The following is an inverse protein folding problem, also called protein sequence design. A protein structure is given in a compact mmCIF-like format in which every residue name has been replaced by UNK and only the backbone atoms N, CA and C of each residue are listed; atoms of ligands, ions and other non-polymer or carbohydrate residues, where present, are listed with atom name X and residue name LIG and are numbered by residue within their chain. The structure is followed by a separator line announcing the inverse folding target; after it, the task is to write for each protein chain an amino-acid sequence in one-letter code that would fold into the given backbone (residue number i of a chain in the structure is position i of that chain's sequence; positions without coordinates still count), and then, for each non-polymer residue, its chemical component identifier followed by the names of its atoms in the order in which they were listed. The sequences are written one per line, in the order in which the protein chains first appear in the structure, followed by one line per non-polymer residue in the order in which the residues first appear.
data_IF_407095239501
#
_entry.id   IF_407095239501
#
_cell.length_a   1.000
_cell.length_b   1.000
_cell.length_c   1.000
_cell.angle_alpha   90.00
_cell.angle_beta   90.00
_cell.angle_gamma   90.00
#
_symmetry.space_group_name_H-M   'P 1'
#
loop_
_entity.id
_entity.type
_entity.pdbx_description
1 polymer ?
#
# COMPACT_ATOMS: atom_id res chain seq x y z
N UNK A 1 29.51 -19.07 -17.54
CA UNK A 1 29.95 -18.25 -16.16
C UNK A 1 29.32 -17.93 -15.51
N UNK A 2 28.64 -18.19 -14.31
CA UNK A 2 26.98 -17.78 -13.54
C UNK A 2 27.04 -16.38 -13.02
N UNK A 3 25.89 -15.69 -13.66
CA UNK A 3 25.06 -14.88 -13.08
C UNK A 3 24.23 -15.05 -11.80
N UNK A 4 24.80 -15.63 -10.64
CA UNK A 4 24.23 -16.39 -9.43
C UNK A 4 24.88 -15.55 -8.43
N UNK A 5 24.93 -14.17 -8.30
CA UNK A 5 25.44 -13.95 -6.33
C UNK A 5 25.62 -12.56 -6.36
N UNK A 6 24.75 -11.49 -7.03
CA UNK A 6 25.08 -10.05 -6.84
C UNK A 6 24.06 -9.12 -6.42
N UNK A 7 22.95 -9.97 -5.63
CA UNK A 7 21.93 -9.22 -5.30
C UNK A 7 21.65 -9.20 -3.57
N UNK A 8 22.30 -9.43 -2.93
CA UNK A 8 22.21 -9.03 -1.38
C UNK A 8 22.72 -9.09 -0.89
N UNK A 9 22.55 -7.87 -0.58
CA UNK A 9 23.20 -7.05 0.70
C UNK A 9 22.66 -5.87 1.00
N UNK A 10 21.89 -5.13 0.18
CA UNK A 10 21.23 -4.10 0.23
C UNK A 10 20.41 -3.16 1.73
N UNK A 11 19.68 -4.00 2.36
CA UNK A 11 18.84 -3.76 3.21
C UNK A 11 19.14 -3.94 4.55
N UNK A 12 20.50 -4.70 5.13
CA UNK A 12 20.64 -4.70 6.19
C UNK A 12 22.01 -4.11 7.36
N UNK A 13 21.97 -2.54 6.15
CA UNK A 13 23.25 -1.91 6.88
C UNK A 13 22.88 -0.36 7.53
N UNK A 14 21.30 -0.17 8.01
CA UNK A 14 21.32 0.84 8.08
C UNK A 14 20.62 0.81 10.09
N UNK A 15 21.24 0.12 10.50
CA UNK A 15 21.01 -0.08 11.95
C UNK A 15 22.13 -0.21 12.84
N UNK A 16 23.66 0.14 12.42
CA UNK A 16 24.62 0.16 13.93
C UNK A 16 25.59 1.20 13.07
N UNK A 17 25.49 2.57 13.54
CA UNK A 17 26.03 3.37 13.73
C UNK A 17 25.85 4.15 14.81
N UNK A 18 26.39 4.27 16.13
CA UNK A 18 26.62 4.80 17.30
C UNK A 18 28.23 5.41 16.84
N UNK A 19 28.33 7.04 16.83
CA UNK A 19 29.56 7.56 16.79
C UNK A 19 29.90 7.52 15.22
N UNK A 20 29.38 8.22 14.39
CA UNK A 20 30.39 9.57 13.69
C UNK A 20 29.15 10.53 13.02
N UNK A 21 28.94 11.49 13.78
CA UNK A 21 28.61 12.48 13.15
C UNK A 21 29.20 13.47 12.15
N UNK A 22 29.38 12.66 10.90
CA UNK A 22 29.78 13.39 9.74
C UNK A 22 29.08 13.25 8.65
N UNK A 23 28.50 14.26 7.71
CA UNK A 23 27.60 14.36 6.56
C UNK A 23 26.35 13.24 6.26
N UNK A 24 25.16 14.23 6.50
CA UNK A 24 23.90 13.81 6.26
C UNK A 24 23.90 13.91 4.48
N UNK A 25 24.04 12.83 3.75
CA UNK A 25 24.08 13.29 2.07
C UNK A 25 22.62 13.59 1.70
N UNK A 26 22.43 14.69 1.18
CA UNK A 26 21.48 14.52 -0.35
C UNK A 26 20.45 14.89 -0.58
N UNK A 27 19.25 14.97 0.66
CA UNK A 27 17.97 15.36 0.34
C UNK A 27 17.45 16.35 0.32
N UNK A 28 16.95 16.80 -0.82
CA UNK A 28 16.34 17.80 -0.51
C UNK A 28 15.24 18.67 -0.16
N UNK A 29 14.52 17.62 0.95
CA UNK A 29 13.43 17.56 2.01
C UNK A 29 13.49 16.63 2.71
N UNK A 30 13.10 17.35 4.34
CA UNK A 30 13.03 16.52 4.74
C UNK A 30 11.46 16.75 5.87
N UNK A 31 10.41 15.76 5.68
CA UNK A 31 9.39 16.33 6.42
C UNK A 31 9.25 15.45 7.83
N UNK A 32 8.68 16.16 8.97
CA UNK A 32 8.83 15.08 9.90
C UNK A 32 7.50 15.70 10.95
N UNK A 33 6.91 14.06 11.06
CA UNK A 33 5.45 14.68 12.00
C UNK A 33 6.05 14.13 13.37
N UNK A 34 5.66 14.25 14.49
CA UNK A 34 5.35 14.04 15.58
C UNK A 34 4.10 14.32 16.54
N UNK A 35 3.67 12.59 17.02
CA UNK A 35 1.92 12.57 17.65
C UNK A 35 2.75 12.43 19.13
N UNK A 36 1.45 13.13 19.93
CA UNK A 36 1.32 13.26 21.06
C UNK A 36 -0.07 12.61 21.04
N UNK A 37 -0.05 11.14 21.66
CA UNK A 37 -1.14 10.07 21.75
C UNK A 37 -1.69 10.01 22.82
N UNK A 38 -3.47 10.73 23.22
CA UNK A 38 -3.94 10.50 24.05
C UNK A 38 -4.96 9.38 23.83
N UNK A 39 -4.78 8.80 25.34
CA UNK A 39 -5.91 7.51 25.38
C UNK A 39 -6.97 7.47 25.86
N UNK A 40 -8.14 6.94 25.96
CA UNK A 40 -8.75 6.33 26.81
C UNK A 40 -8.90 5.28 28.19
N UNK A 41 -9.46 5.34 29.24
CA UNK A 41 -9.46 3.66 30.04
C UNK A 41 -9.40 2.68 29.71
N UNK A 42 -9.44 2.05 28.59
CA UNK A 42 -9.60 1.31 27.42
C UNK A 42 -8.39 1.05 26.08
N UNK A 43 -7.43 1.83 26.60
CA UNK A 43 -6.44 1.96 25.48
C UNK A 43 -6.79 2.41 24.61
N UNK A 44 -7.91 2.74 24.52
CA UNK A 44 -7.58 3.66 22.93
C UNK A 44 -7.92 4.57 22.43
N UNK A 45 -7.21 5.03 21.93
CA UNK A 45 -6.67 6.79 20.80
C UNK A 45 -7.79 7.46 20.90
N UNK A 46 -7.78 8.33 21.91
CA UNK A 46 -8.76 9.48 21.69
C UNK A 46 -8.47 10.30 20.50
N UNK A 47 -7.24 10.89 20.64
CA UNK A 47 -6.99 12.16 20.08
C UNK A 47 -5.80 11.86 19.92
N UNK A 48 -4.91 12.81 18.65
CA UNK A 48 -3.57 12.16 18.37
C UNK A 48 -2.88 13.37 17.66
N UNK A 49 -2.13 14.50 18.67
CA UNK A 49 -1.67 16.15 18.73
C UNK A 49 -0.61 15.78 17.73
N UNK A 50 -1.05 16.12 16.78
CA UNK A 50 0.39 15.98 15.44
C UNK A 50 1.35 17.67 15.38
N UNK A 51 2.59 17.47 15.62
CA UNK A 51 3.28 18.88 14.91
C UNK A 51 4.33 18.20 13.75
N UNK A 52 3.60 18.71 12.75
CA UNK A 52 4.91 18.87 11.25
C UNK A 52 5.71 19.78 11.13
N UNK A 53 6.90 19.24 10.90
CA UNK A 53 8.38 20.15 10.44
C UNK A 53 8.27 19.56 9.25
N UNK A 54 8.53 21.09 8.36
CA UNK A 54 8.86 20.76 6.53
C UNK A 54 10.10 21.53 6.52
N UNK A 55 11.50 20.79 6.31
CA UNK A 55 12.80 21.39 5.67
C UNK A 55 12.97 21.25 4.83
N UNK A 56 14.06 22.27 4.01
CA UNK A 56 14.00 22.35 2.56
C UNK A 56 15.60 22.37 2.63
N UNK A 57 16.31 22.10 1.49
CA UNK A 57 17.76 21.98 1.67
C UNK A 57 17.96 22.25 0.10
N UNK A 58 18.52 23.56 -0.01
CA UNK A 58 18.90 24.01 -1.24
C UNK A 58 20.19 25.19 -1.56
N UNK A 59 20.84 25.07 -2.13
CA UNK A 59 21.73 25.98 -2.69
C UNK A 59 23.06 25.46 -1.83
N UNK A 60 24.12 26.08 -1.99
CA UNK A 60 25.51 25.92 -0.91
C UNK A 60 25.46 25.71 -0.03
N UNK A 61 24.39 25.57 0.95
CA UNK A 61 23.92 25.10 1.89
C UNK A 61 23.07 23.73 1.98
N UNK A 62 23.38 22.86 1.61
CA UNK A 62 22.96 21.68 1.81
C UNK A 62 23.04 20.88 3.24
N UNK A 63 23.75 21.09 3.71
CA UNK A 63 24.33 20.86 4.96
C UNK A 63 23.53 21.30 6.06
N UNK A 64 22.41 22.26 6.37
CA UNK A 64 22.17 23.31 6.71
C UNK A 64 20.40 23.73 6.00
N UNK A 65 19.51 22.39 6.84
CA UNK A 65 18.06 22.55 6.52
C UNK A 65 17.77 24.21 6.50
N UNK A 66 17.01 24.28 6.06
CA UNK A 66 15.83 25.48 6.61
C UNK A 66 14.60 25.26 6.65
N UNK A 67 14.25 25.27 7.68
CA UNK A 67 12.61 24.64 8.74
C UNK A 67 12.24 25.95 7.46
N UNK A 68 10.82 25.45 6.63
CA UNK A 68 10.03 26.38 6.08
C UNK A 68 8.95 26.46 6.70
N UNK A 69 8.16 25.61 7.14
CA UNK A 69 7.06 25.66 7.79
C UNK A 69 6.81 24.42 9.47
N UNK A 70 6.22 24.78 10.23
CA UNK A 70 5.34 24.21 11.12
C UNK A 70 3.59 23.97 11.57
N UNK A 71 3.39 22.66 10.79
CA UNK A 71 1.69 23.05 10.82
C UNK A 71 1.42 21.88 12.46
N UNK A 72 0.40 22.43 13.13
CA UNK A 72 -0.25 21.36 14.42
C UNK A 72 -1.69 21.13 14.14
N UNK A 73 -1.92 20.23 14.33
CA UNK A 73 -3.28 19.33 13.92
C UNK A 73 -3.54 18.47 14.78
N UNK A 74 -4.92 18.30 15.21
CA UNK A 74 -5.10 17.34 16.17
C UNK A 74 -6.42 16.39 15.27
N UNK A 75 -5.89 15.17 14.99
CA UNK A 75 -6.80 14.10 14.83
C UNK A 75 -7.65 13.68 16.25
N UNK A 76 -9.12 13.37 15.61
CA UNK A 76 -9.98 12.95 16.62
C UNK A 76 -11.04 11.80 16.13
N UNK A 77 -10.77 10.80 17.27
CA UNK A 77 -11.47 9.42 16.92
C UNK A 77 -12.52 9.67 18.07
N UNK A 78 -13.60 9.41 17.25
CA UNK A 78 -14.90 8.91 17.80
C UNK A 78 -15.38 7.54 17.70
N UNK A 79 -15.65 7.07 19.18
CA UNK A 79 -16.00 6.05 19.05
C UNK A 79 -17.41 5.39 19.56
N UNK A 80 -18.44 4.46 18.59
CA UNK A 80 -19.57 4.10 18.58
C UNK A 80 -19.70 2.98 19.85
N UNK A 81 -19.95 3.69 21.37
CA UNK A 81 -19.93 2.53 22.18
C UNK A 81 -18.96 1.63 22.47
N UNK A 82 -19.25 0.26 22.95
CA UNK A 82 -18.45 -0.47 23.46
C UNK A 82 -17.73 -1.39 22.17
N UNK A 83 -18.33 -0.57 20.90
CA UNK A 83 -18.05 -1.19 19.32
C UNK A 83 -16.47 -1.45 18.73
N UNK A 84 -16.11 -2.04 18.18
CA UNK A 84 -15.01 -1.44 17.19
C UNK A 84 -15.67 -0.53 16.32
N UNK A 85 -16.59 -0.08 15.86
CA UNK A 85 -16.49 0.87 15.03
C UNK A 85 -16.35 2.47 15.30
N UNK A 86 -15.45 3.12 14.94
CA UNK A 86 -15.09 4.15 14.91
C UNK A 86 -15.26 5.24 13.66
N UNK A 87 -15.23 6.94 13.96
CA UNK A 87 -14.94 7.86 13.53
C UNK A 87 -13.16 8.42 13.30
N UNK A 88 -12.93 8.97 12.42
CA UNK A 88 -11.60 9.64 12.64
C UNK A 88 -11.73 10.88 11.45
N UNK A 89 -11.61 11.85 12.34
CA UNK A 89 -11.72 13.44 11.97
C UNK A 89 -10.05 13.90 11.61
N UNK A 90 -9.44 14.01 10.69
CA UNK A 90 -7.89 14.41 10.05
C UNK A 90 -8.35 15.44 9.20
N UNK A 91 -7.62 16.76 9.89
CA UNK A 91 -7.47 18.08 9.31
C UNK A 91 -6.03 17.74 8.44
N UNK A 92 -6.03 17.73 7.12
CA UNK A 92 -4.92 17.73 6.09
C UNK A 92 -4.46 18.92 5.68
N UNK A 93 -4.94 20.35 5.96
CA UNK A 93 -4.46 21.30 5.59
C UNK A 93 -5.75 23.06 6.26
N UNK A 94 -5.52 23.48 6.02
CA UNK A 94 -6.37 24.69 6.47
C UNK A 94 -7.57 24.54 5.57
N UNK A 95 -7.72 24.09 4.52
CA UNK A 95 -9.00 24.35 3.61
C UNK A 95 -9.32 22.29 3.36
N UNK A 96 -8.68 21.48 3.37
CA UNK A 96 -8.80 19.87 3.44
C UNK A 96 -9.16 19.16 5.12
N UNK A 97 -10.98 18.72 5.14
CA UNK A 97 -10.45 17.82 6.49
C UNK A 97 -10.88 15.91 5.56
N UNK A 98 -10.42 15.12 5.95
CA UNK A 98 -10.39 13.73 5.83
C UNK A 98 -11.45 13.55 6.90
N UNK A 99 -12.36 12.72 6.70
CA UNK A 99 -13.32 11.74 7.63
C UNK A 99 -13.13 10.24 7.15
N UNK A 100 -12.98 9.44 8.17
CA UNK A 100 -12.68 7.78 7.84
C UNK A 100 -14.08 7.36 8.89
N UNK A 101 -15.15 6.49 8.93
CA UNK A 101 -15.52 5.58 9.14
C UNK A 101 -15.54 4.40 8.80
N UNK A 102 -14.83 3.49 10.35
CA UNK A 102 -14.86 2.05 10.34
C UNK A 102 -15.53 1.27 11.26
N UNK A 103 -15.75 0.42 10.23
CA UNK A 103 -17.43 -0.44 10.91
C UNK A 103 -16.80 -1.87 10.91
N UNK A 104 -17.21 -2.98 11.43
CA UNK A 104 -16.67 -4.56 11.29
C UNK A 104 -16.56 -4.94 10.06
N UNK A 105 -16.99 -4.51 9.02
CA UNK A 105 -17.11 -5.00 7.93
C UNK A 105 -16.80 -3.83 6.88
N UNK A 106 -17.16 -2.53 7.03
CA UNK A 106 -16.61 -1.44 6.06
C UNK A 106 -15.87 -0.58 6.65
N UNK A 107 -15.48 0.52 5.53
CA UNK A 107 -14.38 1.34 5.40
C UNK A 107 -15.17 2.11 4.42
N UNK A 108 -15.19 3.94 4.99
CA UNK A 108 -15.56 4.87 4.44
C UNK A 108 -14.19 6.36 4.73
N UNK A 109 -14.30 6.42 3.74
CA UNK A 109 -13.25 7.21 3.28
C UNK A 109 -13.53 9.01 2.30
N UNK A 110 -13.78 9.94 3.62
CA UNK A 110 -13.99 11.62 2.39
C UNK A 110 -13.32 12.68 2.52
N UNK A 111 -12.64 12.94 1.53
CA UNK A 111 -12.03 14.47 1.83
C UNK A 111 -12.92 15.62 1.02
N UNK A 112 -13.12 16.13 1.90
CA UNK A 112 -13.63 17.88 2.07
C UNK A 112 -12.76 18.76 1.98
N UNK A 113 -13.22 19.69 0.87
CA UNK A 113 -12.24 21.22 0.72
C UNK A 113 -13.49 21.88 1.64
N UNK A 114 -13.01 22.85 2.10
CA UNK A 114 -13.63 24.13 3.30
C UNK A 114 -14.31 24.91 2.80
N UNK A 115 -15.66 24.26 2.43
CA UNK A 115 -16.98 25.24 1.54
C UNK A 115 -17.74 24.47 0.46
N UNK A 116 -17.92 23.05 0.56
CA UNK A 116 -18.77 22.35 -0.28
C UNK A 116 -18.56 21.52 -1.26
N UNK A 117 -17.29 21.18 -1.79
CA UNK A 117 -16.66 20.17 -2.63
C UNK A 117 -16.09 19.13 -2.07
N UNK A 118 -16.65 17.89 -2.50
CA UNK A 118 -15.76 16.51 -2.47
C UNK A 118 -14.76 16.21 -2.91
N UNK A 119 -13.69 16.07 -2.63
CA UNK A 119 -12.37 15.99 -3.59
C UNK A 119 -12.49 14.52 -3.97
N UNK A 120 -12.63 13.91 -2.33
CA UNK A 120 -12.39 12.75 -3.01
C UNK A 120 -13.43 11.69 -1.88
N UNK A 121 -14.29 10.73 -2.32
CA UNK A 121 -14.97 9.46 -1.54
C UNK A 121 -14.33 8.22 -2.05
N UNK A 122 -14.19 7.28 -1.15
CA UNK A 122 -13.88 5.65 -1.05
C UNK A 122 -15.04 5.20 -0.27
N UNK A 123 -15.68 4.02 -0.71
CA UNK A 123 -16.25 3.21 0.22
C UNK A 123 -15.56 1.74 -0.20
N UNK A 124 -15.85 0.96 1.12
CA UNK A 124 -15.55 -0.38 0.97
C UNK A 124 -16.38 -1.27 2.08
N UNK A 125 -17.16 -2.53 1.39
CA UNK A 125 -17.44 -3.20 2.09
C UNK A 125 -16.57 -4.79 2.00
N UNK A 126 -17.02 -5.45 2.74
CA UNK A 126 -16.18 -6.61 3.16
C UNK A 126 -16.81 -7.88 3.28
N UNK A 127 -16.63 -9.08 3.24
CA UNK A 127 -16.87 -10.26 3.86
C UNK A 127 -16.08 -10.44 5.30
N UNK A 128 -15.00 -10.47 4.99
CA UNK A 128 -14.13 -10.87 6.01
C UNK A 128 -12.80 -9.91 5.71
N UNK A 129 -11.93 -9.19 6.88
CA UNK A 129 -10.60 -8.61 6.46
C UNK A 129 -10.01 -9.64 5.39
N UNK A 130 -9.82 -8.67 4.35
CA UNK A 130 -8.77 -9.22 2.99
C UNK A 130 -10.28 -10.08 1.94
N UNK A 131 -11.53 -9.94 2.35
CA UNK A 131 -12.46 -10.11 1.05
C UNK A 131 -13.34 -9.51 0.72
N UNK A 132 -12.72 -8.23 -0.31
CA UNK A 132 -13.49 -7.32 -0.67
C UNK A 132 -14.75 -7.86 -1.49
N UNK A 133 -16.28 -7.02 -0.88
CA UNK A 133 -17.53 -7.59 -1.72
C UNK A 133 -17.66 -5.94 -2.49
N UNK A 134 -17.76 -5.15 -2.03
CA UNK A 134 -17.97 -3.95 -3.21
C UNK A 134 -16.71 -2.65 -2.30
N UNK A 135 -16.73 -2.08 -3.75
CA UNK A 135 -15.83 -0.52 -4.10
C UNK A 135 -16.11 0.08 -4.73
N UNK A 136 -16.24 1.16 -3.90
CA UNK A 136 -16.54 2.66 -4.60
C UNK A 136 -15.62 3.44 -4.53
N UNK A 137 -14.60 4.13 -5.60
CA UNK A 137 -13.88 5.33 -6.03
C UNK A 137 -14.19 6.40 -6.18
N UNK A 138 -14.37 7.26 -6.00
CA UNK A 138 -14.20 8.36 -7.15
C UNK A 138 -13.25 9.79 -6.44
N UNK A 139 -12.47 10.19 -6.94
CA UNK A 139 -11.45 10.95 -6.91
C UNK A 139 -11.48 12.18 -8.06
N UNK A 140 -11.78 13.03 -7.27
CA UNK A 140 -11.80 14.63 -8.27
C UNK A 140 -10.21 14.88 -8.02
N UNK A 141 -9.91 14.72 -9.82
CA UNK A 141 -8.44 15.69 -9.84
C UNK A 141 -8.34 16.84 -10.83
N UNK A 142 -8.47 17.83 -10.14
CA UNK A 142 -8.74 19.15 -10.88
C UNK A 142 -9.95 19.50 -11.79
N UNK A 143 -9.54 20.53 -12.80
CA UNK A 143 -10.93 21.20 -13.51
C UNK A 143 -11.26 20.04 -14.67
N UNK A 144 -10.66 19.26 -15.11
CA UNK A 144 -10.89 18.19 -16.14
C UNK A 144 -11.05 16.63 -16.05
N UNK A 145 -12.48 16.22 -16.92
CA UNK A 145 -12.61 14.98 -16.56
C UNK A 145 -11.87 13.87 -16.70
N UNK A 146 -10.59 14.06 -17.58
CA UNK A 146 -9.75 13.20 -18.09
C UNK A 146 -8.75 12.42 -16.62
N UNK A 147 -8.92 13.16 -15.84
CA UNK A 147 -8.03 12.79 -14.74
C UNK A 147 -8.60 12.62 -13.44
N UNK A 148 -9.91 12.20 -13.90
CA UNK A 148 -10.61 11.80 -12.72
C UNK A 148 -10.79 9.90 -12.62
N UNK A 149 -10.81 9.74 -10.93
CA UNK A 149 -10.55 8.02 -11.60
C UNK A 149 -12.42 7.82 -10.84
N UNK A 150 -13.36 7.35 -11.14
CA UNK A 150 -14.31 7.24 -10.70
C UNK A 150 -15.35 5.87 -11.50
N UNK A 151 -14.79 4.79 -10.34
CA UNK A 151 -15.25 3.22 -10.31
C UNK A 151 -15.90 2.84 -9.36
N UNK A 152 -16.43 1.51 -9.42
CA UNK A 152 -17.07 0.67 -8.76
C UNK A 152 -17.01 -0.58 -8.72
N UNK A 153 -16.70 -1.47 -7.86
CA UNK A 153 -16.16 -2.67 -8.48
C UNK A 153 -16.65 -3.61 -7.45
N UNK A 154 -17.61 -5.22 -7.90
CA UNK A 154 -18.17 -5.72 -7.14
C UNK A 154 -17.25 -7.43 -7.20
N UNK A 155 -17.27 -8.42 -6.05
CA UNK A 155 -16.83 -9.28 -6.04
C UNK A 155 -17.60 -10.34 -5.37
N UNK A 156 -17.37 -11.46 -5.71
CA UNK A 156 -17.93 -12.87 -5.82
C UNK A 156 -17.14 -13.85 -5.44
N UNK A 157 -17.51 -14.76 -4.13
CA UNK A 157 -16.52 -16.02 -3.78
C UNK A 157 -17.50 -17.10 -3.77
N UNK A 158 -17.10 -18.30 -4.16
CA UNK A 158 -17.35 -19.41 -4.13
C UNK A 158 -17.38 -19.99 -2.16
N UNK A 159 -17.81 -21.32 -2.05
CA UNK A 159 -17.97 -21.73 -1.04
C UNK A 159 -16.32 -22.09 0.08
N UNK A 160 -15.13 -21.96 -0.97
CA UNK A 160 -14.57 -22.70 -0.35
C UNK A 160 -13.52 -20.56 -0.49
N UNK A 161 -14.36 -20.08 -0.34
CA UNK A 161 -13.74 -18.33 -0.62
C UNK A 161 -12.74 -17.96 -1.75
N UNK A 162 -13.03 -18.72 -2.65
CA UNK A 162 -12.10 -18.21 -3.46
C UNK A 162 -13.10 -17.02 -4.67
N UNK A 163 -12.23 -16.10 -4.87
CA UNK A 163 -12.93 -15.16 -5.61
C UNK A 163 -13.57 -15.64 -7.22
N UNK A 164 -14.32 -15.64 -7.37
CA UNK A 164 -15.15 -16.10 -9.12
C UNK A 164 -15.52 -15.68 -9.88
N UNK A 165 -15.74 -14.06 -9.63
CA UNK A 165 -16.17 -12.83 -10.30
C UNK A 165 -15.71 -11.60 -9.53
N UNK A 166 -14.96 -10.57 -11.04
CA UNK A 166 -15.73 -8.99 -10.48
C UNK A 166 -15.85 -8.57 -11.15
N UNK A 167 -16.56 -7.60 -11.39
CA UNK A 167 -17.82 -6.68 -12.02
C UNK A 167 -16.77 -5.58 -11.74
N UNK A 168 -16.10 -4.85 -12.94
CA UNK A 168 -15.26 -3.54 -12.90
C UNK A 168 -16.56 -2.34 -13.38
N UNK A 169 -16.79 -1.37 -13.05
CA UNK A 169 -17.89 -0.52 -13.80
C UNK A 169 -17.24 0.87 -13.43
N UNK A 170 -16.68 1.41 -15.14
CA UNK A 170 -15.85 2.57 -14.64
C UNK A 170 -17.58 3.69 -14.69
N UNK A 171 -17.34 4.62 -13.97
CA UNK A 171 -18.54 5.52 -14.00
C UNK A 171 -18.36 6.85 -14.69
N UNK A 172 -16.95 6.77 -15.33
CA UNK A 172 -17.08 8.04 -15.89
C UNK A 172 -17.01 7.69 -17.41
N UNK A 173 -16.73 6.52 -18.00
CA UNK A 173 -17.26 6.17 -19.83
C UNK A 173 -19.08 5.68 -19.51
N UNK A 174 -19.19 4.99 -18.46
CA UNK A 174 -20.28 4.06 -18.18
C UNK A 174 -20.08 2.57 -18.80
N UNK A 175 -18.68 2.12 -18.87
CA UNK A 175 -17.97 0.80 -19.15
C UNK A 175 -18.48 -0.11 -18.42
N UNK A 176 -19.11 -1.31 -18.87
CA UNK A 176 -19.13 -2.63 -17.43
C UNK A 176 -18.08 -3.80 -18.22
N UNK A 177 -17.08 -3.74 -17.30
CA UNK A 177 -16.07 -5.32 -17.61
C UNK A 177 -16.38 -6.46 -16.24
N UNK A 178 -16.62 -7.57 -17.06
CA UNK A 178 -16.95 -8.72 -16.13
C UNK A 178 -15.45 -9.45 -16.44
N UNK A 179 -14.98 -9.89 -15.13
CA UNK A 179 -13.76 -10.59 -15.14
C UNK A 179 -14.01 -11.92 -14.44
N UNK A 180 -14.53 -13.47 -15.32
CA UNK A 180 -14.63 -14.61 -14.66
C UNK A 180 -13.52 -15.06 -14.67
N UNK A 181 -13.13 -15.98 -12.93
CA UNK A 181 -11.72 -16.11 -12.26
C UNK A 181 -12.05 -17.74 -12.23
N UNK A 182 -11.22 -18.69 -13.01
CA UNK A 182 -10.97 -20.15 -12.63
C UNK A 182 -9.66 -20.67 -12.05
N UNK A 183 -9.80 -21.44 -10.82
CA UNK A 183 -8.46 -22.05 -10.47
C UNK A 183 -8.71 -23.64 -10.72
N UNK A 184 -7.82 -24.08 -10.89
CA UNK A 184 -7.32 -25.53 -11.87
C UNK A 184 -7.74 -25.81 -12.90
N UNK A 185 -8.50 -25.20 -13.61
CA UNK A 185 -8.90 -24.93 -14.91
C UNK A 185 -8.32 -24.04 -16.19
N UNK A 186 -8.10 -25.23 -17.72
CA UNK A 186 -7.74 -24.35 -18.43
C UNK A 186 -8.77 -23.67 -19.34
N UNK A 187 -8.05 -22.38 -19.74
CA UNK A 187 -8.68 -21.21 -20.64
C UNK A 187 -10.15 -22.03 -22.06
N UNK A 188 -9.47 -23.19 -22.36
CA UNK A 188 -10.49 -23.67 -23.42
C UNK A 188 -11.76 -24.45 -22.89
N UNK A 189 -11.29 -24.66 -21.46
CA UNK A 189 -12.75 -25.47 -20.77
C UNK A 189 -13.04 -23.88 -20.25
N UNK A 190 -12.86 -23.03 -19.57
CA UNK A 190 -12.98 -22.05 -18.86
C UNK A 190 -14.42 -21.07 -19.78
N UNK A 191 -13.39 -21.21 -21.16
CA UNK A 191 -14.79 -20.36 -22.25
C UNK A 191 -15.99 -20.84 -22.18
N UNK A 192 -16.01 -22.01 -21.71
CA UNK A 192 -17.24 -22.84 -21.80
C UNK A 192 -18.50 -22.50 -20.85
N UNK A 193 -17.70 -22.31 -19.81
CA UNK A 193 -18.60 -21.96 -18.89
C UNK A 193 -18.90 -20.42 -18.54
N UNK A 194 -18.34 -19.69 -19.04
CA UNK A 194 -18.84 -17.95 -18.74
C UNK A 194 -20.01 -17.99 -19.19
N UNK A 195 -20.98 -17.44 -19.01
CA UNK A 195 -22.36 -17.30 -19.19
C UNK A 195 -22.26 -15.87 -20.48
N UNK A 196 -23.08 -15.91 -21.50
CA UNK A 196 -23.34 -14.99 -22.35
C UNK A 196 -23.47 -13.52 -21.49
N UNK A 197 -23.21 -12.35 -22.33
CA UNK A 197 -23.18 -11.00 -21.21
C UNK A 197 -23.22 -10.31 -22.82
N UNK A 198 -23.63 -9.09 -22.23
CA UNK A 198 -23.61 -7.59 -23.10
C UNK A 198 -22.20 -6.89 -22.85
N UNK A 199 -21.89 -6.94 -21.62
CA UNK A 199 -20.59 -6.52 -21.04
C UNK A 199 -19.10 -7.22 -21.69
N UNK A 200 -18.53 -6.14 -21.73
CA UNK A 200 -17.04 -6.69 -22.18
C UNK A 200 -16.65 -7.73 -21.15
N UNK A 201 -16.54 -9.02 -21.59
CA UNK A 201 -15.92 -10.06 -20.33
C UNK A 201 -14.42 -10.41 -20.35
N UNK A 202 -13.68 -10.91 -19.61
CA UNK A 202 -12.80 -11.04 -19.49
C UNK A 202 -12.36 -12.63 -18.54
N UNK A 203 -11.70 -13.49 -19.05
CA UNK A 203 -11.60 -14.45 -18.51
C UNK A 203 -10.00 -14.42 -17.45
N UNK A 204 -9.64 -15.46 -16.37
CA UNK A 204 -8.78 -15.05 -15.64
C UNK A 204 -8.68 -16.49 -15.09
N UNK A 205 -7.75 -17.31 -15.61
CA UNK A 205 -7.58 -18.80 -15.06
C UNK A 205 -6.05 -19.07 -14.50
N UNK A 206 -5.91 -19.53 -13.22
CA UNK A 206 -5.14 -20.07 -12.58
C UNK A 206 -4.70 -21.08 -12.70
N UNK A 207 -3.06 -21.89 -13.03
CA UNK A 207 -2.95 -23.12 -12.64
C UNK A 207 -2.02 -23.30 -11.94
N UNK A 208 -2.13 -23.89 -11.22
CA UNK A 208 -0.92 -24.63 -9.92
C UNK A 208 0.02 -25.68 -10.48
N UNK A 209 0.91 -25.40 -9.78
CA UNK A 209 1.83 -26.82 -10.27
C UNK A 209 3.01 -26.88 -9.29
N UNK A 210 3.28 -28.02 -8.30
CA UNK A 210 4.50 -27.94 -7.43
C UNK A 210 5.59 -28.28 -8.40
N UNK A 211 7.01 -27.72 -8.36
CA UNK A 211 8.05 -28.33 -8.32
C UNK A 211 9.43 -28.27 -7.54
N UNK A 212 9.49 -29.41 -6.66
CA UNK A 212 10.23 -29.74 -5.87
C UNK A 212 9.53 -29.02 -4.19
N UNK A 213 10.23 -28.41 -3.98
CA UNK A 213 9.65 -27.24 -2.99
C UNK A 213 8.78 -26.01 -3.09
N UNK A 214 8.73 -25.90 -4.40
CA UNK A 214 8.56 -24.41 -4.94
C UNK A 214 7.07 -24.61 -5.45
N UNK A 215 5.99 -23.85 -5.17
CA UNK A 215 5.05 -23.76 -5.97
C UNK A 215 4.79 -22.72 -6.75
N UNK A 216 4.48 -22.63 -7.92
CA UNK A 216 4.44 -22.02 -9.07
C UNK A 216 2.96 -22.30 -9.54
N UNK A 217 2.18 -20.68 -9.47
CA UNK A 217 1.30 -20.36 -9.96
C UNK A 217 0.48 -19.97 -11.33
N UNK A 218 0.39 -20.34 -12.48
CA UNK A 218 0.79 -19.58 -13.55
C UNK A 218 -0.70 -19.01 -13.80
N UNK A 219 -0.97 -17.37 -14.36
CA UNK A 219 -2.07 -16.87 -14.50
C UNK A 219 -2.17 -16.38 -15.63
N UNK A 220 -3.30 -16.73 -16.50
CA UNK A 220 -3.63 -16.33 -17.80
C UNK A 220 -4.56 -15.41 -18.12
N UNK A 221 -5.08 -14.53 -18.84
CA UNK A 221 -5.87 -13.61 -18.66
C UNK A 221 -6.39 -13.51 -20.81
N UNK A 222 -7.42 -14.00 -20.71
CA UNK A 222 -7.64 -14.78 -21.50
C UNK A 222 -7.23 -15.47 -22.94
N UNK A 223 -6.98 -16.26 -22.05
CA UNK A 223 -5.41 -17.40 -23.01
C UNK A 223 -3.70 -16.77 -23.02
N UNK A 224 -3.48 -15.72 -22.92
CA UNK A 224 -2.60 -15.20 -22.94
C UNK A 224 -2.16 -15.47 -21.38
N UNK A 225 -0.50 -15.88 -21.92
CA UNK A 225 0.00 -15.78 -20.18
C UNK A 225 0.23 -14.28 -19.18
N UNK A 226 -0.55 -14.03 -18.39
CA UNK A 226 -0.43 -12.55 -17.55
C UNK A 226 0.79 -12.19 -16.92
N UNK A 227 0.63 -13.91 -15.75
CA UNK A 227 1.47 -13.12 -14.63
C UNK A 227 2.28 -14.49 -13.75
N UNK A 228 3.10 -15.30 -13.56
CA UNK A 228 3.97 -16.06 -12.59
C UNK A 228 4.15 -15.75 -11.56
N UNK A 229 3.57 -16.26 -10.56
CA UNK A 229 3.80 -16.38 -9.05
C UNK A 229 4.72 -17.65 -9.16
N UNK A 230 5.52 -17.18 -7.96
CA UNK A 230 6.14 -18.81 -7.13
C UNK A 230 6.27 -18.33 -5.75
N UNK A 231 6.23 -19.22 -5.05
CA UNK A 231 6.35 -19.28 -3.51
C UNK A 231 6.96 -20.75 -3.53
N UNK A 232 8.09 -20.06 -2.15
CA UNK A 232 8.53 -21.34 -1.73
C UNK A 232 9.45 -20.82 -0.38
N UNK A 233 10.58 -21.75 0.21
CA UNK A 233 10.75 -21.29 1.48
C UNK A 233 12.41 -21.76 1.25
N UNK A 234 13.12 -20.24 1.86
CA UNK A 234 14.45 -20.47 1.75
C UNK A 234 15.21 -20.23 3.34
N UNK A 235 15.49 -20.85 4.08
CA UNK A 235 16.02 -20.96 5.08
C UNK A 235 14.41 -21.06 6.28
N UNK A 236 14.94 -19.79 7.14
CA UNK A 236 13.81 -19.23 8.06
C UNK A 236 12.69 -18.25 7.32
N UNK A 237 12.69 -18.14 5.58
CA UNK A 237 12.22 -17.33 4.66
C UNK A 237 11.36 -17.38 4.31
N UNK A 238 9.76 -16.77 4.12
CA UNK A 238 9.13 -17.54 3.01
C UNK A 238 8.39 -16.71 1.93
N UNK A 239 9.12 -16.76 0.58
CA UNK A 239 9.16 -16.07 -0.16
C UNK A 239 8.21 -16.22 -1.17
N UNK A 240 7.89 -14.82 -1.81
CA UNK A 240 6.80 -15.16 -2.97
C UNK A 240 7.18 -13.56 -3.56
N UNK A 241 7.27 -14.68 -5.28
CA UNK A 241 7.74 -13.67 -6.17
C UNK A 241 6.62 -13.70 -7.38
N UNK A 242 6.54 -12.48 -8.00
CA UNK A 242 5.22 -12.30 -9.06
C UNK A 242 6.43 -12.12 -10.14
N UNK A 243 6.08 -12.81 -11.41
CA UNK A 243 6.50 -12.37 -12.95
C UNK A 243 5.49 -11.76 -13.43
N UNK A 244 5.94 -10.90 -14.44
CA UNK A 244 5.14 -10.64 -15.44
C UNK A 244 5.10 -11.29 -16.69
N UNK A 245 4.64 -10.98 -18.04
CA UNK A 245 3.78 -12.31 -18.93
C UNK A 245 5.62 -12.17 -19.74
N UNK A 246 6.85 -10.92 -19.43
CA UNK A 246 7.91 -11.01 -19.58
C UNK A 246 8.74 -11.74 -19.22
N UNK A 247 8.62 -12.60 -18.12
CA UNK A 247 9.57 -13.47 -17.33
C UNK A 247 9.99 -12.49 -16.52
N UNK A 248 9.85 -11.38 -16.25
CA UNK A 248 10.37 -10.11 -15.37
C UNK A 248 9.95 -10.50 -14.21
N UNK A 249 10.79 -10.17 -13.47
CA UNK A 249 10.34 -9.84 -11.53
C UNK A 249 10.03 -8.72 -11.72
N UNK A 250 8.60 -8.70 -11.04
CA UNK A 250 7.83 -7.84 -10.72
C UNK A 250 7.67 -7.09 -9.56
N UNK A 251 7.69 -8.05 -8.75
CA UNK A 251 7.37 -8.04 -7.17
C UNK A 251 7.83 -9.04 -6.32
N UNK A 252 8.55 -8.88 -5.24
CA UNK A 252 9.01 -9.88 -4.05
C UNK A 252 8.70 -9.72 -2.71
N UNK A 253 7.25 -10.43 -2.60
CA UNK A 253 7.32 -10.65 -0.49
C UNK A 253 8.41 -11.29 0.17
N UNK A 254 8.83 -11.03 0.98
CA UNK A 254 9.52 -12.06 2.28
C UNK A 254 9.20 -11.65 3.01
N UNK A 255 8.97 -12.59 3.81
CA UNK A 255 8.17 -12.78 5.68
C UNK A 255 9.32 -13.55 6.06
N UNK A 256 9.83 -13.40 7.20
CA UNK A 256 10.66 -13.76 8.46
C UNK A 256 10.35 -13.41 9.66
N UNK A 257 11.15 -13.94 10.81
CA UNK A 257 11.95 -13.65 12.11
C UNK A 257 13.26 -13.24 12.33
N UNK A 258 13.37 -11.40 12.66
CA UNK A 258 14.39 -11.11 13.38
C UNK A 258 13.98 -10.32 14.68
N UNK A 259 15.37 -10.93 15.44
CA UNK A 259 15.46 -10.31 17.10
C UNK A 259 14.17 -10.64 17.75
N UNK A 260 12.76 -11.66 17.22
CA UNK A 260 11.92 -11.91 18.36
C UNK A 260 10.95 -10.85 17.34
N UNK A 261 10.99 -10.30 16.26
CA UNK A 261 10.14 -9.67 15.23
C UNK A 261 9.51 -10.18 14.40
N UNK A 262 8.29 -10.53 13.87
CA UNK A 262 7.86 -10.36 12.59
C UNK A 262 8.34 -9.69 11.01
N UNK A 263 8.74 -9.44 10.46
CA UNK A 263 9.27 -9.13 9.33
C UNK A 263 8.45 -9.33 8.26
N UNK A 264 7.79 -8.47 7.09
CA UNK A 264 7.31 -8.55 6.55
C UNK A 264 7.95 -7.60 5.29
N UNK A 265 8.95 -7.94 4.46
CA UNK A 265 9.48 -7.01 3.08
C UNK A 265 8.46 -7.54 1.70
N UNK A 266 8.07 -5.92 1.23
CA UNK A 266 7.58 -6.04 -0.07
C UNK A 266 8.71 -5.36 -0.92
N UNK A 267 8.79 -5.88 -1.72
CA UNK A 267 9.73 -5.07 -3.16
C UNK A 267 9.26 -5.13 -4.52
N UNK A 268 8.74 -4.16 -4.81
CA UNK A 268 8.37 -3.55 -6.28
C UNK A 268 9.44 -2.94 -6.84
N UNK A 269 9.13 -3.68 -8.28
CA UNK A 269 9.93 -3.20 -9.55
C UNK A 269 9.49 -3.02 -10.48
N UNK A 270 9.33 -1.79 -11.28
CA UNK A 270 9.26 -0.98 -12.21
C UNK A 270 9.66 -0.72 -13.30
N UNK A 271 9.31 -0.81 -14.91
CA UNK A 271 10.30 0.54 -15.76
C UNK A 271 11.08 1.66 -15.67
N UNK A 272 10.25 1.87 -14.43
CA UNK A 272 10.65 3.53 -13.66
C UNK A 272 11.58 3.31 -12.59
N UNK A 273 11.77 2.04 -11.70
CA UNK A 273 12.19 2.42 -10.51
C UNK A 273 12.17 1.31 -9.77
N UNK A 274 12.24 1.27 -8.61
CA UNK A 274 11.78 0.05 -7.08
C UNK A 274 11.07 1.01 -6.16
N UNK A 275 10.61 0.04 -5.59
CA UNK A 275 10.26 0.57 -3.48
C UNK A 275 10.20 -0.74 -3.16
N UNK A 276 10.71 -0.62 -1.81
CA UNK A 276 10.82 -1.54 -0.79
C UNK A 276 10.41 -1.05 0.38
N UNK A 277 9.02 -1.78 0.86
CA UNK A 277 7.74 -1.58 1.85
C UNK A 277 8.54 -2.66 3.24
N UNK A 278 9.26 -2.53 4.34
CA UNK A 278 9.26 -3.12 5.18
C UNK A 278 8.84 -2.66 6.30
N UNK A 279 7.77 -3.89 6.81
CA UNK A 279 7.28 -3.55 8.21
C UNK A 279 7.98 -4.40 9.06
N UNK A 280 7.60 -3.88 10.70
CA UNK A 280 8.17 -4.75 11.58
C UNK A 280 6.96 -4.86 12.70
N UNK A 281 6.69 -6.14 12.96
CA UNK A 281 5.76 -6.47 13.99
C UNK A 281 6.50 -6.79 15.60
N UNK A 282 5.83 -6.67 16.49
CA UNK A 282 6.06 -7.14 17.67
C UNK A 282 4.14 -8.14 18.11
N UNK A 283 4.24 -8.95 18.01
CA UNK A 283 2.78 -9.92 17.96
C UNK A 283 1.79 -9.09 16.45
N UNK A 284 0.37 -8.57 16.98
CA UNK A 284 0.13 -8.21 15.97
C UNK A 284 0.17 -6.79 16.00
N UNK A 285 1.18 -6.02 16.74
CA UNK A 285 1.12 -4.46 16.66
C UNK A 285 2.22 -3.77 15.89
N UNK A 286 2.07 -2.77 15.14
CA UNK A 286 3.18 -2.55 14.17
C UNK A 286 4.17 -2.08 15.61
N UNK A 287 5.54 -1.84 14.74
CA UNK A 287 6.37 -1.29 15.90
C UNK A 287 7.00 -0.33 15.12
N UNK A 288 7.62 -0.89 13.47
CA UNK A 288 8.32 0.03 13.11
C UNK A 288 7.92 0.07 11.34
N UNK A 289 7.97 0.77 10.58
CA UNK A 289 7.73 0.81 9.06
C UNK A 289 8.79 1.57 7.84
N UNK A 290 9.65 0.95 7.31
CA UNK A 290 10.48 1.76 6.69
C UNK A 290 10.14 1.10 5.23
N UNK A 291 9.80 2.61 4.54
CA UNK A 291 9.86 2.55 3.39
C UNK A 291 10.99 3.53 2.24
N UNK A 292 11.44 2.66 1.46
CA UNK A 292 12.11 3.20 0.36
C UNK A 292 11.91 3.13 -1.06
N UNK A 293 12.08 4.50 -1.48
CA UNK A 293 12.02 3.60 -3.23
C UNK A 293 12.82 4.81 -4.10
N UNK A 294 12.97 4.07 -5.32
CA UNK A 294 13.33 5.22 -6.19
C UNK A 294 13.02 4.98 -7.18
N UNK A 295 12.17 6.24 -7.63
CA UNK A 295 11.40 6.09 -9.09
C UNK A 295 11.32 7.34 -10.00
N UNK A 296 12.33 7.32 -11.29
CA UNK A 296 12.51 8.57 -12.00
C UNK A 296 13.42 9.20 -11.59
N UNK A 297 14.20 8.83 -10.78
CA UNK A 297 14.99 9.54 -10.41
C UNK A 297 15.07 10.47 -8.77
N UNK A 298 13.47 10.28 -8.54
CA UNK A 298 13.14 10.41 -6.76
C UNK A 298 13.27 9.70 -6.23
N UNK A 299 14.35 9.74 -4.97
CA UNK A 299 14.28 8.91 -3.85
C UNK A 299 13.43 9.05 -2.65
N UNK A 300 12.97 8.38 -2.46
CA UNK A 300 12.03 8.49 -0.85
C UNK A 300 12.41 7.56 -0.29
N UNK A 301 12.61 8.09 1.18
CA UNK A 301 13.11 7.22 2.39
C UNK A 301 11.99 7.73 3.80
N UNK A 302 10.57 6.96 3.95
CA UNK A 302 9.88 7.30 4.95
C UNK A 302 10.25 6.18 6.33
N UNK A 303 10.55 6.76 7.12
CA UNK A 303 10.68 6.23 8.47
C UNK A 303 9.10 6.43 9.15
N UNK A 304 8.44 5.22 9.84
CA UNK A 304 7.44 5.56 10.72
C UNK A 304 7.90 4.80 12.08
N UNK A 305 7.55 5.48 13.22
CA UNK A 305 7.80 4.12 14.60
C UNK A 305 6.60 4.66 15.54
N UNK A 306 6.04 3.51 16.26
CA UNK A 306 4.89 2.92 16.60
C UNK A 306 4.90 3.07 18.21
N UNK A 307 3.93 3.32 18.71
CA UNK A 307 3.83 2.93 20.66
C UNK A 307 3.22 1.59 20.79
N UNK A 308 3.37 1.24 21.79
CA UNK A 308 2.90 -0.19 22.00
C UNK A 308 1.81 -0.44 21.98
N UNK A 309 0.62 0.73 21.21
CA UNK A 309 -0.07 0.05 21.26
C UNK A 309 -0.68 -0.25 19.75
N UNK A 310 0.31 0.45 19.15
CA UNK A 310 0.63 0.02 17.51
C UNK A 310 -0.36 1.34 16.75
N UNK A 311 0.00 2.44 17.36
CA UNK A 311 -0.17 3.89 17.03
C UNK A 311 0.87 4.44 16.67
N UNK A 312 1.10 5.77 15.42
CA UNK A 312 2.25 6.09 15.04
C UNK A 312 2.10 7.36 16.04
N UNK A 313 3.85 7.39 16.64
CA UNK A 313 4.04 9.09 17.12
C UNK A 313 5.06 9.26 16.41
N UNK A 314 6.26 9.02 15.19
CA UNK A 314 6.45 9.77 14.49
C UNK A 314 6.88 9.02 13.06
N UNK A 315 6.68 10.00 12.44
CA UNK A 315 6.60 10.39 10.60
C UNK A 315 8.04 10.55 9.93
N UNK A 316 8.86 10.44 9.14
CA UNK A 316 9.94 10.62 8.91
C UNK A 316 10.37 10.77 7.18
N UNK A 317 9.75 11.78 6.41
CA UNK A 317 9.67 11.28 5.26
C UNK A 317 11.12 12.23 4.61
N UNK A 318 12.18 11.42 3.93
CA UNK A 318 13.38 12.25 2.89
C UNK A 318 13.09 12.00 1.85
N UNK A 319 13.16 13.43 1.02
CA UNK A 319 12.85 12.99 -0.40
C UNK A 319 14.18 14.13 -1.24
N UNK A 320 14.37 13.20 -2.03
CA UNK A 320 15.58 13.65 -3.14
C UNK A 320 14.94 13.80 -4.37
N UNK A 321 14.69 14.83 -5.15
CA UNK A 321 14.32 14.46 -6.58
C UNK A 321 15.96 15.00 -7.41
N UNK A 322 15.86 14.77 -8.78
CA UNK A 322 17.09 15.28 -9.66
C UNK A 322 17.25 16.63 -9.24
N UNK A 323 18.67 16.60 -9.60
CA UNK A 323 18.48 18.61 -9.65
C UNK A 323 18.36 19.10 -11.38
N UNK A 324 17.66 19.48 -11.57
CA UNK A 324 18.13 20.12 -13.32
C UNK A 324 19.46 20.48 -13.02
N UNK A 325 19.42 19.81 -14.45
CA UNK A 325 21.06 19.78 -14.59
C UNK A 325 21.62 21.33 -15.30
#
# INVERSE_FOLDING_TARGET
MNIRNLFFLGSILLLLSCKNSKQQEEYNSVNIIKYINIYNENNRILTAQGTEYDYLYFGGNKDKGILADVNNFIKIYSYDNDSSCYTVEEPLSESLLKTMRYTENTIEELVLENNKDTFSYTFSTYYDKNKPKYKKSIIILGDGPSSDSRYEEYYYYDNNGNNTKKIHHDLNTGQIEETYKFNDTDYKEAVNLVPSSDYKQNIECSLKQTVNDTLITRITLNGVLNRVMKEYIDGKKRIKEEFDNDMTLVNKETEYEENGLKVNVNHTTRSTGYSTDSIYYKGNKKVKHIYNSDYNGTITLEISEYDEQGNIVKKTKKLRWPSDK
#
